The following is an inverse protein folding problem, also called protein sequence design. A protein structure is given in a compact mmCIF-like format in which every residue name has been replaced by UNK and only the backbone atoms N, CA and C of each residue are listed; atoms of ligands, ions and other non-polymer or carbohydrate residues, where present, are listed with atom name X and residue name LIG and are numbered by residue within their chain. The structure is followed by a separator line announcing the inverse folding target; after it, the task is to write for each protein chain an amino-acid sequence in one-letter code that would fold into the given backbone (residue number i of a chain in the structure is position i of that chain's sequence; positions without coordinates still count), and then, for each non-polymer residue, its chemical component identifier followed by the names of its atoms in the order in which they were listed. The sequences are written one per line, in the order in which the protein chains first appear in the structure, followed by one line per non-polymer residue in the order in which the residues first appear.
data_IF_701965217877
#
_entry.id   IF_701965217877
#
_cell.length_a   1.000
_cell.length_b   1.000
_cell.length_c   1.000
_cell.angle_alpha   90.00
_cell.angle_beta   90.00
_cell.angle_gamma   90.00
#
_symmetry.space_group_name_H-M   'P 1'
#
loop_
_entity.id
_entity.type
_entity.pdbx_description
1 polymer ?
#
# COMPACT_ATOMS: atom_id res chain seq x y z
N UNK A 1 19.94 15.59 17.49
CA UNK A 1 19.58 16.07 16.12
C UNK A 1 19.39 14.27 15.00
N UNK A 2 20.26 13.85 15.03
CA UNK A 2 19.67 12.43 14.53
C UNK A 2 18.72 11.74 14.41
N UNK A 3 18.46 11.53 15.87
CA UNK A 3 17.76 10.65 16.22
C UNK A 3 15.70 10.69 15.94
N UNK A 4 15.92 12.48 15.79
CA UNK A 4 14.95 12.82 15.55
C UNK A 4 14.32 13.27 13.94
N UNK A 5 15.56 13.61 12.96
CA UNK A 5 15.38 12.87 11.80
C UNK A 5 15.23 11.20 11.59
N UNK A 6 15.56 10.55 12.07
CA UNK A 6 15.32 9.01 12.14
C UNK A 6 13.35 8.90 12.31
N UNK A 7 13.67 9.41 13.38
CA UNK A 7 12.03 9.44 14.05
C UNK A 7 10.86 10.04 12.91
N UNK A 8 11.34 11.03 12.44
CA UNK A 8 10.24 11.70 11.25
C UNK A 8 10.23 10.98 10.16
N UNK A 9 11.48 10.72 9.82
CA UNK A 9 12.04 10.09 8.56
C UNK A 9 10.78 8.43 8.55
N UNK A 10 10.90 7.94 9.86
CA UNK A 10 10.37 6.84 10.45
C UNK A 10 8.64 7.12 10.08
N UNK A 11 7.93 7.66 10.44
CA UNK A 11 6.77 8.48 10.23
C UNK A 11 6.16 8.82 9.05
N UNK A 12 7.02 9.45 8.32
CA UNK A 12 6.95 9.43 6.56
C UNK A 12 6.54 8.32 6.08
N UNK A 13 7.63 7.29 6.19
CA UNK A 13 7.39 5.96 5.50
C UNK A 13 5.95 5.72 5.66
N UNK A 14 6.37 5.54 7.51
CA UNK A 14 4.86 4.44 7.69
C UNK A 14 3.89 5.25 7.69
N UNK A 15 3.58 6.09 7.40
CA UNK A 15 2.11 7.11 6.48
C UNK A 15 1.68 6.50 5.43
N UNK A 16 3.20 6.40 4.26
CA UNK A 16 3.03 6.59 3.13
C UNK A 16 2.43 5.06 2.96
N UNK A 17 3.01 4.01 3.81
CA UNK A 17 2.48 2.66 3.78
C UNK A 17 1.05 2.86 4.56
N UNK A 18 0.70 2.82 5.15
CA UNK A 18 -0.31 2.59 6.01
C UNK A 18 -1.72 3.66 5.01
N UNK A 19 -1.18 5.02 4.74
CA UNK A 19 -1.86 5.89 3.89
C UNK A 19 -1.80 5.51 2.52
N UNK A 20 -1.17 5.63 1.96
CA UNK A 20 -0.94 5.53 0.47
C UNK A 20 -1.31 3.72 -0.40
N UNK A 21 -0.14 3.17 0.20
CA UNK A 21 -0.20 1.92 -0.76
C UNK A 21 -1.57 0.98 0.02
N UNK A 22 -2.09 0.89 1.44
CA UNK A 22 -2.88 0.35 1.93
C UNK A 22 -4.03 0.58 1.18
N UNK A 23 -4.62 1.92 0.79
CA UNK A 23 -5.63 2.69 0.43
C UNK A 23 -6.06 1.95 -0.98
N UNK A 24 -4.62 2.04 -1.78
CA UNK A 24 -4.73 1.36 -3.43
C UNK A 24 -4.59 0.07 -3.22
N UNK A 25 -4.09 -0.90 -2.31
CA UNK A 25 -4.13 -2.48 -2.23
C UNK A 25 -5.43 -2.84 -1.72
N UNK A 26 -6.43 -1.74 -0.83
CA UNK A 26 -7.54 -2.04 -0.72
C UNK A 26 -8.56 -1.93 -2.00
N UNK A 27 -8.59 -0.96 -2.77
CA UNK A 27 -9.16 -0.39 -4.28
C UNK A 27 -8.85 -1.74 -4.57
N UNK A 28 -7.44 -2.28 -5.24
CA UNK A 28 -6.88 -3.39 -5.98
C UNK A 28 -7.62 -4.63 -5.80
N UNK A 29 -7.47 -5.17 -4.32
CA UNK A 29 -7.81 -6.39 -3.77
C UNK A 29 -9.60 -6.60 -4.04
N UNK A 30 -10.09 -5.23 -3.82
CA UNK A 30 -11.62 -4.88 -3.80
C UNK A 30 -11.91 -5.07 -5.55
N UNK A 31 -11.24 -4.69 -6.28
CA UNK A 31 -11.86 -4.61 -7.46
C UNK A 31 -11.51 -6.07 -7.98
N UNK A 32 -10.51 -6.66 -7.79
CA UNK A 32 -10.06 -8.68 -8.31
C UNK A 32 -11.01 -9.57 -7.55
N UNK A 33 -11.46 -8.75 -6.79
CA UNK A 33 -12.30 -10.04 -5.39
C UNK A 33 -14.01 -9.71 -6.28
N UNK A 34 -14.21 -8.87 -6.63
CA UNK A 34 -15.50 -8.41 -7.05
C UNK A 34 -16.23 -7.71 -5.76
N UNK A 35 -15.38 -7.29 -4.70
CA UNK A 35 -16.22 -6.32 -3.52
C UNK A 35 -16.11 -7.86 -2.39
N UNK A 36 -15.74 -8.89 -2.63
CA UNK A 36 -15.32 -9.97 -1.73
C UNK A 36 -14.15 -9.53 -0.35
N UNK A 37 -13.38 -9.42 -0.47
CA UNK A 37 -12.31 -8.81 0.22
C UNK A 37 -11.60 -7.14 -0.37
N UNK A 38 -10.69 -6.89 0.94
CA UNK A 38 -10.58 -7.04 2.18
C UNK A 38 -11.88 -7.20 2.99
N UNK A 39 -12.53 -7.86 3.84
CA UNK A 39 -13.48 -7.87 5.24
C UNK A 39 -13.42 -6.29 5.62
N UNK A 40 -14.50 -5.64 6.66
CA UNK A 40 -14.88 -5.02 7.49
C UNK A 40 -13.17 -4.73 7.96
N UNK A 41 -12.60 -3.57 8.23
CA UNK A 41 -11.31 -2.91 9.29
C UNK A 41 -11.43 -3.52 10.98
N UNK A 42 -12.29 -4.25 11.48
CA UNK A 42 -12.44 -4.54 12.96
C UNK A 42 -11.92 -6.28 13.04
N UNK A 43 -11.02 -5.91 13.27
CA UNK A 43 -10.23 -7.27 14.11
C UNK A 43 -8.71 -7.14 14.59
N UNK A 44 -8.07 -7.29 15.56
CA UNK A 44 -6.84 -7.85 15.54
C UNK A 44 -6.25 -8.77 14.43
N UNK A 45 -6.75 -9.64 13.87
CA UNK A 45 -6.08 -10.22 11.97
C UNK A 45 -5.82 -9.23 11.51
N UNK A 46 -6.49 -8.20 11.28
CA UNK A 46 -6.73 -6.91 10.76
C UNK A 46 -4.98 -6.23 10.56
N UNK A 47 -4.38 -6.64 11.24
CA UNK A 47 -3.42 -5.85 11.29
C UNK A 47 -1.95 -6.89 9.89
N UNK A 48 -2.15 -8.11 9.64
CA UNK A 48 -1.48 -8.87 9.00
C UNK A 48 -1.89 -8.46 7.53
N UNK A 49 -3.14 -8.52 7.55
CA UNK A 49 -4.12 -8.86 6.40
C UNK A 49 -3.87 -7.30 6.02
N UNK A 50 -3.91 -6.11 6.84
CA UNK A 50 -3.06 -4.70 6.53
C UNK A 50 -2.04 -4.71 5.70
N UNK A 51 -0.92 -6.00 6.23
CA UNK A 51 0.11 -5.22 5.36
C UNK A 51 0.74 -5.64 4.69
N UNK A 52 -0.40 -7.40 4.26
CA UNK A 52 -0.42 -7.65 2.60
C UNK A 52 -1.16 -6.79 1.82
N UNK A 53 -2.00 -5.99 2.14
CA UNK A 53 -2.98 -5.32 1.30
C UNK A 53 -1.92 -3.79 0.99
N UNK A 54 -1.24 -3.49 2.18
CA UNK A 54 -0.25 -1.86 1.80
C UNK A 54 0.55 -2.54 0.66
N UNK A 55 1.24 -3.69 0.47
CA UNK A 55 2.30 -4.86 0.28
C UNK A 55 1.70 -5.01 -1.69
N UNK A 56 0.10 -5.54 -1.59
CA UNK A 56 -0.39 -5.37 -2.96
C UNK A 56 -0.18 -4.13 -3.52
N UNK A 57 -0.53 -3.31 -2.77
CA UNK A 57 -0.84 -1.73 -3.28
C UNK A 57 0.35 -0.94 -3.88
N UNK A 58 1.80 -1.16 -2.99
CA UNK A 58 3.13 -0.88 -3.21
C UNK A 58 3.16 -2.14 -4.62
N UNK A 59 3.08 -2.94 -4.80
CA UNK A 59 3.56 -4.07 -6.22
C UNK A 59 2.58 -3.32 -7.41
N UNK A 60 1.08 -3.44 -7.14
CA UNK A 60 0.62 -2.36 -8.05
C UNK A 60 1.20 -1.30 -8.67
N UNK A 61 1.59 -0.46 -7.58
CA UNK A 61 1.84 1.12 -7.68
C UNK A 61 3.39 0.61 -8.86
N UNK A 62 4.42 0.10 -8.45
CA UNK A 62 5.68 -0.12 -9.17
C UNK A 62 5.34 -0.85 -10.17
N UNK A 63 4.19 -1.65 -10.51
CA UNK A 63 3.68 -2.17 -11.89
C UNK A 63 3.11 -1.64 -13.01
N UNK A 64 2.46 -0.11 -12.36
CA UNK A 64 2.05 1.00 -13.03
C UNK A 64 3.12 2.05 -13.47
N UNK A 65 4.17 1.94 -12.89
CA UNK A 65 4.96 2.55 -13.06
C UNK A 65 5.82 2.08 -14.18
N UNK A 66 6.11 1.39 -13.83
CA UNK A 66 7.30 0.66 -14.36
C UNK A 66 6.28 0.64 -16.30
N UNK A 67 5.31 -0.06 -16.10
CA UNK A 67 4.44 0.11 -17.20
C UNK A 67 4.20 1.80 -18.01
N UNK A 68 4.21 2.23 -17.37
CA UNK A 68 4.00 3.76 -17.60
C UNK A 68 5.51 4.25 -18.53
N UNK A 69 6.43 3.78 -17.35
CA UNK A 69 7.70 4.18 -18.49
C UNK A 69 7.82 3.26 -19.55
N UNK A 70 7.52 1.86 -19.90
CA UNK A 70 8.02 1.02 -21.04
C UNK A 70 7.21 1.83 -21.71
N UNK A 71 5.79 1.78 -21.97
CA UNK A 71 4.81 3.33 -22.71
C UNK A 71 5.42 4.21 -23.21
N UNK A 72 6.32 5.05 -22.06
CA UNK A 72 7.17 6.37 -22.68
C UNK A 72 8.43 6.36 -23.46
N UNK A 73 8.39 5.03 -23.59
CA UNK A 73 10.20 4.20 -24.24
C UNK A 73 9.87 3.51 -25.57
N UNK A 74 8.61 3.41 -25.92
CA UNK A 74 8.03 2.04 -26.98
C UNK A 74 7.13 3.19 -27.82
#
# INVERSE_FOLDING_TARGET
MDVLLGAIGWLVVELIFYGLFYAIGWAVIKAITLGRHPGPWRGLESVVDAEYVALAGLLFTIGAIALTFWWATH
#
